data_IF_225785891548
#
_entry.id   IF_225785891548
#
_cell.length_a   1.000
_cell.length_b   1.000
_cell.length_c   1.000
_cell.angle_alpha   90.00
_cell.angle_beta   90.00
_cell.angle_gamma   90.00
#
_symmetry.space_group_name_H-M   'P 1'
#
loop_
_entity.id
_entity.type
_entity.pdbx_description
1 polymer ?
#
# COMPACT_ATOMS: atom_id res chain seq x y z
N UNK A 1 50.96 -14.37 -33.04
CA UNK A 1 49.43 -15.29 -33.45
C UNK A 1 49.79 -16.77 -32.16
N UNK A 2 49.22 -16.45 -31.03
CA UNK A 2 49.24 -17.33 -30.13
C UNK A 2 47.77 -18.11 -30.26
N UNK A 3 48.41 -19.49 -30.10
CA UNK A 3 46.90 -20.53 -30.77
C UNK A 3 45.89 -20.80 -29.94
N UNK A 4 44.71 -20.04 -30.75
CA UNK A 4 43.07 -20.63 -30.38
C UNK A 4 42.67 -22.13 -29.72
N UNK A 5 43.60 -22.64 -30.46
CA UNK A 5 43.33 -24.46 -30.55
C UNK A 5 43.73 -25.18 -29.37
N UNK A 6 44.79 -24.30 -28.22
CA UNK A 6 44.86 -25.06 -27.10
C UNK A 6 44.30 -24.40 -25.89
N UNK A 7 43.63 -23.47 -25.87
CA UNK A 7 42.31 -23.13 -25.03
C UNK A 7 40.87 -23.68 -25.04
N UNK A 8 40.86 -24.16 -25.85
CA UNK A 8 39.19 -25.13 -26.60
C UNK A 8 39.66 -26.75 -25.80
N UNK A 9 40.80 -26.86 -26.02
CA UNK A 9 41.55 -28.68 -25.62
C UNK A 9 41.22 -28.44 -23.85
N UNK A 10 41.61 -27.43 -23.40
CA UNK A 10 41.60 -27.62 -22.28
C UNK A 10 40.23 -26.99 -21.57
N UNK A 11 39.48 -26.47 -22.15
CA UNK A 11 38.02 -26.51 -21.38
C UNK A 11 37.18 -27.56 -21.79
N UNK A 12 37.44 -28.26 -22.74
CA UNK A 12 37.10 -29.69 -22.99
C UNK A 12 37.37 -30.76 -21.89
N UNK A 13 38.40 -30.78 -21.66
CA UNK A 13 39.58 -31.59 -20.97
C UNK A 13 39.00 -31.67 -19.03
N UNK A 14 38.74 -30.26 -18.82
CA UNK A 14 38.20 -30.12 -17.40
C UNK A 14 36.55 -29.96 -17.64
N UNK A 15 36.35 -30.12 -18.21
CA UNK A 15 34.68 -30.36 -18.38
C UNK A 15 34.34 -31.92 -18.49
N UNK A 16 35.24 -32.64 -19.11
CA UNK A 16 35.63 -33.94 -19.09
C UNK A 16 35.69 -34.66 -18.05
N UNK A 17 36.59 -33.98 -17.59
CA UNK A 17 36.96 -34.36 -15.95
C UNK A 17 35.69 -33.60 -14.90
N UNK A 18 34.69 -33.30 -15.14
CA UNK A 18 34.74 -32.63 -13.91
C UNK A 18 32.94 -34.11 -14.52
N UNK A 19 33.00 -34.57 -15.32
CA UNK A 19 31.36 -35.59 -15.22
C UNK A 19 32.04 -37.04 -15.42
N UNK A 20 33.73 -37.31 -15.61
CA UNK A 20 33.70 -38.76 -15.84
C UNK A 20 35.33 -39.07 -14.87
N UNK A 21 34.94 -39.87 -14.10
CA UNK A 21 35.89 -40.38 -12.87
C UNK A 21 37.07 -40.97 -14.07
N UNK A 22 38.17 -40.16 -13.58
CA UNK A 22 39.36 -39.94 -14.75
C UNK A 22 40.12 -41.38 -14.15
N UNK A 23 40.56 -41.84 -15.18
CA UNK A 23 41.65 -42.87 -14.52
C UNK A 23 42.97 -42.32 -14.20
N UNK A 24 43.54 -43.07 -13.15
CA UNK A 24 44.60 -42.56 -13.11
C UNK A 24 45.86 -42.78 -13.88
N UNK A 25 46.35 -40.87 -13.93
CA UNK A 25 47.16 -40.81 -15.23
C UNK A 25 48.48 -41.32 -15.18
N UNK A 26 48.99 -42.08 -13.70
CA UNK A 26 50.18 -43.11 -13.64
C UNK A 26 50.32 -44.09 -14.05
N UNK A 27 49.03 -44.90 -13.84
CA UNK A 27 48.55 -46.36 -14.08
C UNK A 27 48.27 -46.52 -15.26
N UNK A 28 47.58 -45.47 -16.22
CA UNK A 28 46.82 -45.00 -17.92
C UNK A 28 48.17 -45.05 -18.39
N UNK A 29 49.38 -44.44 -18.26
CA UNK A 29 50.60 -44.59 -18.55
C UNK A 29 51.46 -45.90 -18.45
N UNK A 30 50.70 -46.74 -17.93
CA UNK A 30 50.91 -48.12 -17.48
C UNK A 30 50.50 -49.15 -18.32
N UNK A 31 49.29 -48.59 -19.22
CA UNK A 31 48.30 -49.31 -19.85
C UNK A 31 46.99 -49.88 -18.69
N UNK A 32 47.37 -49.59 -17.50
CA UNK A 32 46.53 -50.00 -16.51
C UNK A 32 45.43 -48.88 -15.83
N UNK A 33 44.35 -49.42 -16.26
CA UNK A 33 43.12 -48.49 -15.91
C UNK A 33 42.87 -48.55 -14.91
N UNK A 34 42.99 -48.04 -13.77
CA UNK A 34 42.37 -47.32 -12.00
C UNK A 34 41.67 -46.23 -11.93
N UNK A 35 40.31 -45.93 -11.39
CA UNK A 35 39.81 -45.17 -11.30
C UNK A 35 40.91 -44.15 -10.18
N UNK A 36 40.76 -42.53 -10.73
CA UNK A 36 41.56 -42.26 -9.52
C UNK A 36 40.25 -41.80 -8.36
N UNK A 37 41.48 -41.48 -7.43
CA UNK A 37 40.31 -41.03 -6.01
C UNK A 37 40.80 -39.90 -5.56
N UNK A 38 41.85 -38.92 -6.13
CA UNK A 38 42.63 -38.02 -5.67
C UNK A 38 42.98 -37.31 -6.76
N UNK A 39 43.04 -36.20 -7.07
CA UNK A 39 43.72 -34.91 -8.00
C UNK A 39 45.09 -34.34 -7.62
N UNK A 40 45.78 -34.45 -8.37
CA UNK A 40 46.83 -33.09 -8.11
C UNK A 40 46.79 -32.36 -9.00
N UNK A 41 47.23 -30.77 -8.04
CA UNK A 41 47.12 -29.30 -8.74
C UNK A 41 48.58 -29.43 -9.57
N UNK A 42 49.41 -29.22 -8.65
CA UNK A 42 50.48 -29.49 -9.43
C UNK A 42 51.12 -30.35 -10.68
N UNK A 43 50.97 -31.79 -10.67
CA UNK A 43 50.94 -32.65 -12.07
C UNK A 43 50.10 -32.34 -12.51
N UNK A 44 48.73 -31.67 -12.27
CA UNK A 44 47.53 -31.87 -13.60
C UNK A 44 46.94 -33.11 -13.80
N UNK A 45 47.20 -34.48 -13.00
CA UNK A 45 46.76 -35.67 -13.16
C UNK A 45 46.01 -36.17 -11.61
N UNK A 46 45.13 -37.39 -12.28
CA UNK A 46 44.49 -38.19 -11.45
C UNK A 46 45.13 -39.11 -10.74
N UNK A 47 45.42 -39.42 -10.07
CA UNK A 47 45.86 -40.60 -9.04
C UNK A 47 44.62 -41.67 -8.34
N UNK A 48 45.12 -42.57 -8.72
CA UNK A 48 44.57 -43.73 -7.25
C UNK A 48 45.04 -43.91 -5.66
N UNK A 49 44.32 -44.30 -5.30
CA UNK A 49 44.91 -44.49 -3.84
C UNK A 49 46.40 -45.17 -3.35
N UNK A 50 46.88 -46.03 -4.34
CA UNK A 50 48.12 -46.83 -4.54
C UNK A 50 48.84 -45.74 -5.16
N UNK A 51 48.77 -44.72 -5.80
CA UNK A 51 49.80 -43.80 -6.61
C UNK A 51 49.84 -42.61 -5.94
N UNK A 52 48.38 -42.04 -5.19
CA UNK A 52 48.37 -41.10 -4.64
C UNK A 52 49.52 -41.25 -3.11
N UNK A 53 49.68 -42.65 -2.67
CA UNK A 53 50.13 -42.97 -1.47
C UNK A 53 51.84 -42.75 -1.55
N UNK A 54 52.00 -43.31 -2.72
CA UNK A 54 53.55 -43.38 -3.61
C UNK A 54 53.73 -41.49 -3.57
N UNK A 55 52.78 -41.13 -4.54
CA UNK A 55 53.07 -39.34 -4.65
C UNK A 55 53.08 -38.73 -3.13
N UNK A 56 52.49 -38.78 -2.14
CA UNK A 56 52.73 -37.92 -1.21
C UNK A 56 54.42 -38.47 -0.41
N UNK A 57 54.68 -39.82 -0.13
CA UNK A 57 55.63 -39.90 -0.05
C UNK A 57 57.20 -39.44 -0.60
N UNK A 58 57.26 -39.63 -2.22
CA UNK A 58 58.37 -39.17 -3.17
C UNK A 58 58.22 -37.74 -2.70
N UNK A 59 59.79 -37.43 -2.58
CA UNK A 59 60.91 -36.77 -2.18
C UNK A 59 60.59 -35.41 -3.61
N UNK A 60 60.08 -35.46 -4.29
CA UNK A 60 59.87 -34.68 -5.36
C UNK A 60 58.14 -33.85 -5.63
N UNK A 61 57.22 -34.73 -5.27
CA UNK A 61 56.23 -34.60 -4.68
C UNK A 61 54.95 -34.52 -3.79
N UNK A 62 56.09 -34.55 -2.61
CA UNK A 62 55.48 -34.62 -1.19
C UNK A 62 54.40 -33.39 -0.78
N UNK A 63 55.07 -32.11 -1.53
CA UNK A 63 54.81 -30.63 -1.38
C UNK A 63 53.44 -30.45 -2.47
N UNK A 64 52.72 -31.54 -3.13
CA UNK A 64 51.68 -30.72 -3.78
C UNK A 64 50.70 -30.96 -3.14
N UNK A 65 49.51 -29.85 -3.57
CA UNK A 65 48.02 -29.87 -3.58
C UNK A 65 47.12 -31.20 -3.92
N UNK A 66 47.14 -32.00 -3.16
CA UNK A 66 46.12 -33.01 -3.16
C UNK A 66 44.64 -32.83 -2.92
N UNK A 67 43.76 -33.26 -3.86
CA UNK A 67 42.16 -33.27 -3.54
C UNK A 67 41.66 -34.25 -3.31
N UNK A 68 40.12 -34.42 -3.31
CA UNK A 68 39.72 -36.40 -3.64
C UNK A 68 38.94 -34.81 -4.72
N UNK A 69 38.71 -36.60 -5.89
CA UNK A 69 38.77 -35.92 -7.28
C UNK A 69 36.87 -35.41 -7.25
N UNK A 70 35.85 -36.29 -6.09
CA UNK A 70 34.70 -35.48 -6.03
C UNK A 70 35.01 -34.10 -5.54
N UNK A 71 35.56 -33.33 -5.15
CA UNK A 71 35.85 -31.91 -4.20
C UNK A 71 36.27 -31.34 -5.86
N UNK A 72 37.37 -31.64 -5.98
CA UNK A 72 37.70 -31.18 -7.05
C UNK A 72 36.70 -30.99 -7.98
N UNK A 73 36.06 -31.98 -8.64
CA UNK A 73 34.45 -31.73 -9.14
C UNK A 73 34.02 -30.30 -9.01
N UNK A 74 33.60 -30.65 -7.78
CA UNK A 74 32.96 -28.89 -7.55
C UNK A 74 33.33 -27.89 -7.23
N UNK A 75 34.43 -27.33 -7.49
CA UNK A 75 35.17 -26.58 -7.92
C UNK A 75 34.64 -25.62 -8.93
N UNK A 76 34.41 -24.42 -8.71
CA UNK A 76 33.37 -23.73 -10.22
C UNK A 76 34.61 -23.34 -11.23
N UNK A 77 34.21 -23.70 -12.61
CA UNK A 77 34.76 -23.32 -13.69
C UNK A 77 35.67 -22.24 -13.64
N UNK A 78 35.72 -21.62 -13.57
CA UNK A 78 35.88 -20.17 -13.55
C UNK A 78 37.37 -20.03 -12.48
N UNK A 79 37.52 -20.79 -11.67
CA UNK A 79 38.59 -21.32 -10.58
C UNK A 79 39.52 -22.33 -11.31
N UNK A 80 39.13 -23.13 -12.05
CA UNK A 80 40.14 -24.30 -12.34
C UNK A 80 40.68 -23.77 -13.93
N UNK A 81 40.35 -22.49 -14.56
CA UNK A 81 40.77 -21.70 -15.51
C UNK A 81 41.93 -21.14 -15.14
N UNK A 82 42.05 -20.84 -13.50
CA UNK A 82 43.39 -19.80 -13.20
C UNK A 82 44.19 -20.46 -13.55
N UNK A 83 45.82 -20.03 -13.80
CA UNK A 83 46.79 -20.25 -14.67
C UNK A 83 47.79 -19.77 -13.47
N UNK A 84 48.48 -20.93 -13.24
CA UNK A 84 49.56 -20.67 -12.54
C UNK A 84 50.84 -19.74 -12.48
N UNK A 85 50.67 -19.63 -14.46
CA UNK A 85 51.75 -19.31 -15.00
C UNK A 85 51.55 -17.76 -15.24
N UNK A 86 52.10 -16.92 -15.76
CA UNK A 86 52.23 -15.61 -16.34
C UNK A 86 52.04 -15.73 -17.96
N UNK A 87 50.83 -14.99 -18.48
CA UNK A 87 50.10 -15.60 -19.79
C UNK A 87 51.29 -14.80 -20.95
N UNK A 88 52.56 -13.87 -20.59
CA UNK A 88 53.13 -12.80 -21.59
C UNK A 88 54.68 -13.78 -21.11
N UNK A 89 54.70 -14.02 -20.54
CA UNK A 89 56.20 -14.84 -20.46
C UNK A 89 56.33 -16.08 -19.91
N UNK A 90 55.00 -17.15 -19.69
CA UNK A 90 55.69 -18.70 -19.56
C UNK A 90 55.96 -18.72 -17.98
N UNK A 91 56.67 -17.83 -17.22
CA UNK A 91 57.01 -18.30 -15.64
C UNK A 91 55.74 -18.24 -14.75
N UNK A 92 55.85 -18.78 -13.90
CA UNK A 92 54.89 -19.40 -12.53
C UNK A 92 55.21 -17.59 -11.77
N UNK A 93 53.84 -17.10 -11.69
CA UNK A 93 53.58 -16.05 -10.75
C UNK A 93 54.71 -15.82 -9.53
N UNK A 94 54.95 -14.69 -9.33
CA UNK A 94 55.78 -14.79 -7.96
C UNK A 94 55.46 -13.80 -6.92
N UNK A 95 55.27 -13.06 -7.49
CA UNK A 95 54.67 -11.35 -6.79
C UNK A 95 53.14 -11.12 -7.19
N UNK A 96 52.96 -10.34 -6.40
CA UNK A 96 51.15 -9.30 -6.45
C UNK A 96 51.89 -7.83 -6.46
N UNK A 97 51.30 -7.19 -7.49
CA UNK A 97 51.71 -5.79 -7.28
C UNK A 97 50.08 -5.46 -7.31
N UNK A 98 49.83 -4.63 -5.92
CA UNK A 98 49.17 -4.25 -5.06
C UNK A 98 48.40 -2.69 -6.04
N UNK A 99 49.46 -2.27 -6.61
CA UNK A 99 48.91 -0.72 -7.55
C UNK A 99 48.49 -1.07 -8.47
N UNK A 100 48.61 -2.48 -9.55
CA UNK A 100 47.94 -3.00 -10.92
C UNK A 100 47.45 -3.85 -10.01
N UNK A 101 46.54 -4.19 -9.12
CA UNK A 101 46.09 -5.35 -8.38
C UNK A 101 46.62 -6.94 -9.70
N UNK A 102 47.46 -7.31 -10.02
CA UNK A 102 47.44 -8.51 -11.22
C UNK A 102 48.83 -8.77 -9.92
N UNK A 103 49.08 -10.69 -10.25
CA UNK A 103 49.96 -11.41 -10.50
C UNK A 103 51.17 -11.28 -11.06
N UNK A 104 52.03 -11.08 -10.81
CA UNK A 104 53.89 -10.55 -11.49
C UNK A 104 54.54 -12.09 -11.64
N UNK A 105 55.40 -12.40 -12.64
CA UNK A 105 56.17 -13.05 -12.60
C UNK A 105 57.73 -12.14 -12.66
N UNK A 106 58.74 -13.07 -12.22
CA UNK A 106 60.06 -12.59 -12.46
C UNK A 106 60.44 -11.04 -13.45
N UNK A 107 59.86 -11.79 -14.70
CA UNK A 107 60.05 -10.73 -15.56
C UNK A 107 59.52 -9.81 -16.00
N UNK A 108 57.75 -9.59 -15.31
CA UNK A 108 56.93 -8.91 -15.46
C UNK A 108 57.57 -7.74 -14.03
N UNK A 109 58.24 -8.08 -13.09
CA UNK A 109 59.12 -7.27 -12.07
C UNK A 109 59.80 -6.15 -12.78
N UNK A 110 60.73 -6.58 -13.52
CA UNK A 110 62.05 -6.11 -14.44
C UNK A 110 61.27 -5.29 -14.91
N UNK A 111 60.27 -5.43 -15.90
CA UNK A 111 59.85 -5.27 -17.31
C UNK A 111 58.54 -3.76 -16.89
N UNK A 112 57.14 -4.61 -17.06
CA UNK A 112 56.66 -3.53 -16.55
C UNK A 112 55.99 -3.14 -15.41
N UNK A 113 56.17 -3.24 -14.14
CA UNK A 113 57.03 -3.35 -12.98
C UNK A 113 57.69 -2.70 -11.95
N UNK A 114 58.94 -2.82 -13.01
CA UNK A 114 60.16 -2.07 -12.36
C UNK A 114 60.26 -1.40 -11.38
N UNK A 115 58.95 -0.21 -11.33
CA UNK A 115 59.00 1.14 -10.50
C UNK A 115 58.04 0.76 -9.81
N UNK A 116 57.31 -0.22 -9.38
CA UNK A 116 55.85 -0.74 -8.26
C UNK A 116 57.13 -0.59 -7.21
N UNK A 117 56.52 0.12 -6.15
CA UNK A 117 57.27 0.18 -4.75
C UNK A 117 56.19 -0.70 -3.51
N UNK A 118 55.11 -1.25 -4.16
CA UNK A 118 54.30 -1.93 -2.96
C UNK A 118 53.57 -3.39 -3.58
N UNK A 119 55.18 -4.40 -4.04
CA UNK A 119 55.11 -5.81 -4.15
C UNK A 119 54.83 -6.51 -3.06
N UNK A 120 54.52 -7.56 -2.85
CA UNK A 120 54.47 -8.49 -2.26
C UNK A 120 54.47 -9.82 -2.80
N UNK A 121 55.56 -10.43 -1.98
CA UNK A 121 55.62 -12.12 -2.53
C UNK A 121 54.16 -12.85 -2.72
N UNK A 122 53.63 -13.77 -3.27
CA UNK A 122 52.76 -14.50 -3.70
C UNK A 122 52.18 -15.46 -2.65
N UNK A 123 52.96 -16.06 -2.06
CA UNK A 123 53.08 -17.05 -1.16
C UNK A 123 52.67 -15.72 0.02
N UNK A 124 53.56 -14.89 0.75
CA UNK A 124 52.88 -14.04 1.84
C UNK A 124 51.58 -14.02 1.51
N UNK A 125 50.72 -13.11 0.31
CA UNK A 125 49.65 -12.75 0.38
C UNK A 125 48.58 -13.81 0.11
N UNK A 126 48.98 -15.11 -0.21
CA UNK A 126 48.17 -16.28 -0.16
C UNK A 126 47.95 -16.43 1.48
N UNK A 127 49.30 -16.65 1.99
CA UNK A 127 49.31 -16.89 3.56
C UNK A 127 48.52 -15.70 4.17
N UNK A 128 48.36 -14.51 3.76
CA UNK A 128 47.63 -13.49 4.58
C UNK A 128 46.26 -13.75 4.16
N UNK A 129 45.67 -13.98 3.29
CA UNK A 129 44.26 -14.12 2.77
C UNK A 129 43.95 -15.63 3.79
N UNK A 130 44.26 -17.12 3.76
CA UNK A 130 44.48 -17.58 4.70
C UNK A 130 44.38 -18.04 5.69
N UNK A 131 44.98 -16.94 6.16
CA UNK A 131 45.31 -16.44 7.96
C UNK A 131 44.55 -15.41 8.35
N UNK A 132 44.12 -14.48 7.26
CA UNK A 132 42.93 -13.78 7.64
C UNK A 132 41.83 -14.03 7.95
N UNK A 133 41.04 -12.89 8.31
CA UNK A 133 39.40 -13.57 8.33
C UNK A 133 38.93 -12.59 7.08
N UNK A 134 39.90 -12.62 6.00
CA UNK A 134 39.38 -11.98 4.57
C UNK A 134 37.62 -12.51 4.07
N UNK A 135 37.96 -13.87 4.01
CA UNK A 135 37.02 -14.39 3.20
C UNK A 135 35.64 -14.83 4.22
N UNK A 136 35.72 -14.90 5.57
CA UNK A 136 34.21 -14.82 6.54
C UNK A 136 34.09 -13.59 6.63
N UNK A 137 35.11 -12.05 5.87
CA UNK A 137 34.06 -10.69 6.08
C UNK A 137 33.35 -10.41 4.82
N UNK A 138 34.06 -11.52 3.43
CA UNK A 138 33.06 -11.57 2.13
C UNK A 138 31.85 -12.29 2.61
N UNK A 139 31.97 -13.50 2.93
CA UNK A 139 30.93 -14.36 3.10
C UNK A 139 29.77 -13.85 4.17
N UNK A 140 30.31 -12.80 4.86
CA UNK A 140 29.28 -11.94 6.09
C UNK A 140 28.68 -11.04 4.95
N UNK A 141 29.43 -10.12 4.59
CA UNK A 141 28.98 -9.43 3.56
C UNK A 141 27.75 -9.77 2.56
N UNK A 142 28.04 -10.92 1.80
CA UNK A 142 27.44 -11.76 1.13
C UNK A 142 25.66 -12.18 1.54
N UNK A 143 25.85 -12.40 2.66
CA UNK A 143 24.91 -12.92 3.49
C UNK A 143 24.00 -11.16 3.77
N UNK A 144 24.47 -10.23 4.34
CA UNK A 144 23.99 -9.16 4.65
C UNK A 144 23.02 -8.69 3.22
N UNK A 145 23.68 -8.71 1.69
CA UNK A 145 23.64 -8.57 0.75
C UNK A 145 22.12 -8.89 0.47
N UNK A 146 22.32 -10.59 0.62
CA UNK A 146 20.89 -11.43 0.65
C UNK A 146 19.61 -11.25 1.67
N UNK A 147 19.97 -10.89 3.07
CA UNK A 147 19.00 -10.32 3.75
C UNK A 147 18.28 -9.09 3.10
N UNK A 148 19.08 -8.19 3.15
CA UNK A 148 18.44 -6.94 2.27
C UNK A 148 17.54 -7.15 0.90
N UNK A 149 18.33 -7.89 0.03
CA UNK A 149 17.29 -8.37 -1.08
C UNK A 149 16.06 -9.06 -0.72
N UNK A 150 15.70 -9.83 -0.13
CA UNK A 150 15.02 -10.50 0.88
C UNK A 150 14.06 -9.60 1.15
N UNK A 151 14.28 -8.93 2.30
CA UNK A 151 13.31 -7.13 2.96
C UNK A 151 12.83 -6.56 1.46
N UNK A 152 13.63 -6.26 0.72
CA UNK A 152 12.92 -5.63 -0.29
C UNK A 152 12.19 -5.75 -0.92
N UNK A 153 12.12 -7.66 -1.54
CA UNK A 153 11.27 -8.39 -2.07
C UNK A 153 9.90 -8.12 -1.39
N UNK A 154 10.16 -8.30 0.22
CA UNK A 154 9.18 -8.70 0.48
C UNK A 154 8.32 -7.23 0.85
N UNK A 155 8.89 -6.45 1.25
CA UNK A 155 8.68 -5.29 1.12
C UNK A 155 7.73 -4.94 -0.18
N UNK A 156 8.11 -5.24 -1.46
CA UNK A 156 7.53 -4.70 -2.78
C UNK A 156 6.39 -5.68 -2.93
N UNK A 157 6.29 -7.05 -2.57
CA UNK A 157 5.13 -7.91 -2.60
C UNK A 157 4.04 -7.30 -1.61
N UNK A 158 4.46 -6.81 -0.31
CA UNK A 158 3.66 -6.39 0.29
C UNK A 158 2.71 -5.07 -0.51
N UNK A 159 3.43 -4.17 -0.96
CA UNK A 159 3.07 -2.92 -1.90
C UNK A 159 2.07 -3.29 -3.04
N UNK A 160 2.49 -4.04 -3.40
CA UNK A 160 1.72 -4.47 -4.76
C UNK A 160 0.15 -5.35 -4.28
N UNK A 161 0.30 -6.27 -2.86
CA UNK A 161 -1.20 -6.70 -2.31
C UNK A 161 -1.98 -5.33 -2.20
N UNK A 162 -0.92 -4.15 -1.34
CA UNK A 162 -2.32 -3.30 -0.89
C UNK A 162 -2.36 -2.79 -2.28
N UNK A 163 -1.73 -2.43 -3.37
CA UNK A 163 -2.19 -1.82 -4.51
C UNK A 163 -3.58 -2.60 -5.18
N UNK A 164 -3.86 -3.49 -5.08
CA UNK A 164 -4.99 -4.41 -5.30
C UNK A 164 -6.44 -3.96 -4.54
N UNK A 165 -5.80 -4.25 -3.36
CA UNK A 165 -6.79 -3.71 -2.06
C UNK A 165 -7.13 -2.20 -2.31
N UNK A 166 -6.58 -1.47 -2.74
CA UNK A 166 -6.49 0.06 -2.75
C UNK A 166 -7.68 0.15 -4.13
N UNK A 167 -6.96 -0.38 -5.07
CA UNK A 167 -8.15 -0.69 -6.05
C UNK A 167 -9.83 -1.55 -6.12
N UNK A 168 -9.63 -1.96 -5.07
CA UNK A 168 -10.85 -3.14 -4.57
C UNK A 168 -11.92 -1.84 -4.10
N UNK A 169 -10.95 -1.32 -3.27
CA UNK A 169 -11.51 -0.20 -1.99
C UNK A 169 -12.31 0.76 -3.20
N UNK A 170 -11.46 1.42 -3.56
CA UNK A 170 -12.01 2.78 -4.81
C UNK A 170 -12.81 2.35 -5.87
N UNK A 171 -12.82 1.28 -6.49
CA UNK A 171 -14.11 0.57 -7.56
C UNK A 171 -15.33 0.65 -6.36
N UNK A 172 -14.99 -0.30 -5.18
CA UNK A 172 -16.23 -0.19 -4.05
C UNK A 172 -16.93 0.99 -4.09
N UNK A 173 -16.09 1.92 -3.48
CA UNK A 173 -16.74 3.59 -3.12
C UNK A 173 -17.35 4.11 -4.04
N UNK A 174 -17.05 4.59 -5.38
CA UNK A 174 -17.27 4.99 -6.21
C UNK A 174 -18.52 4.17 -6.84
N UNK A 175 -18.55 2.77 -6.59
CA UNK A 175 -19.84 2.32 -6.85
C UNK A 175 -21.36 2.62 -5.91
N UNK A 176 -20.62 3.04 -4.66
CA UNK A 176 -21.47 3.14 -3.29
C UNK A 176 -21.96 4.32 -3.85
N UNK A 177 -21.09 5.60 -3.94
CA UNK A 177 -21.77 6.57 -4.40
C UNK A 177 -22.75 6.47 -5.51
N UNK A 178 -22.64 6.32 -6.39
CA UNK A 178 -23.51 6.38 -7.51
C UNK A 178 -24.76 6.15 -7.19
N UNK A 179 -24.94 4.87 -6.04
CA UNK A 179 -25.93 3.84 -5.74
C UNK A 179 -26.80 4.82 -4.82
N UNK A 180 -25.69 5.36 -3.80
CA UNK A 180 -26.34 6.46 -3.35
C UNK A 180 -27.07 7.90 -3.31
N UNK A 181 -26.19 8.08 -5.00
CA UNK A 181 -27.05 9.27 -5.41
C UNK A 181 -27.98 9.04 -6.60
N UNK A 182 -28.62 7.23 -6.85
CA UNK A 182 -29.90 7.04 -7.16
C UNK A 182 -31.14 6.37 -6.10
N UNK A 183 -29.94 6.55 -5.47
CA UNK A 183 -31.46 6.00 -3.88
C UNK A 183 -32.31 7.48 -3.58
N UNK A 184 -31.45 8.27 -4.00
CA UNK A 184 -31.87 9.55 -3.81
C UNK A 184 -32.29 10.14 -4.03
N UNK A 185 -32.55 10.23 -5.76
CA UNK A 185 -32.80 10.93 -6.36
C UNK A 185 -34.25 9.63 -6.61
N UNK A 186 -34.68 8.59 -6.27
CA UNK A 186 -35.77 7.75 -6.44
C UNK A 186 -36.53 7.78 -5.58
N UNK A 187 -36.17 8.34 -4.09
CA UNK A 187 -37.15 8.69 -3.12
C UNK A 187 -37.39 9.92 -3.27
N UNK A 188 -36.83 11.21 -3.80
CA UNK A 188 -37.64 12.65 -4.21
C UNK A 188 -38.46 12.11 -5.29
N UNK A 189 -38.13 11.52 -6.26
CA UNK A 189 -39.78 11.01 -7.40
C UNK A 189 -40.44 10.45 -6.75
N UNK A 190 -40.39 9.66 -5.61
CA UNK A 190 -41.41 8.72 -4.99
C UNK A 190 -42.34 9.79 -4.28
N UNK A 191 -41.75 10.52 -3.56
CA UNK A 191 -42.17 11.98 -2.49
C UNK A 191 -43.25 12.66 -3.43
N UNK A 192 -42.60 13.29 -4.88
CA UNK A 192 -43.05 13.73 -5.35
C UNK A 192 -44.27 13.37 -6.00
N UNK A 193 -44.15 12.36 -6.81
CA UNK A 193 -45.58 11.40 -7.15
C UNK A 193 -46.53 10.94 -6.42
N UNK A 194 -45.98 11.16 -4.99
CA UNK A 194 -47.28 10.82 -3.52
C UNK A 194 -47.67 12.25 -3.81
N UNK A 195 -47.07 13.35 -3.66
CA UNK A 195 -47.41 14.59 -3.54
C UNK A 195 -48.76 14.93 -4.53
N UNK A 196 -48.23 14.73 -5.96
CA UNK A 196 -48.98 14.81 -6.62
C UNK A 196 -50.25 13.66 -6.95
N UNK A 197 -50.65 12.78 -6.23
CA UNK A 197 -50.99 11.81 -6.15
C UNK A 197 -52.46 12.76 -4.87
N UNK A 198 -51.71 13.19 -3.70
CA UNK A 198 -52.37 13.88 -2.67
C UNK A 198 -53.59 14.82 -3.35
N UNK A 199 -52.94 16.01 -4.11
CA UNK A 199 -53.40 16.82 -4.86
C UNK A 199 -54.40 16.19 -5.65
N UNK A 200 -53.95 15.91 -6.42
CA UNK A 200 -55.13 15.21 -7.05
C UNK A 200 -56.32 14.94 -7.30
N UNK A 201 -56.36 13.92 -5.90
CA UNK A 201 -57.46 13.06 -5.09
C UNK A 201 -58.26 13.92 -4.28
N UNK A 202 -57.41 15.27 -4.04
CA UNK A 202 -58.41 16.18 -3.09
C UNK A 202 -58.97 17.20 -3.97
N UNK A 203 -58.79 17.12 -4.97
CA UNK A 203 -59.51 18.07 -6.03
C UNK A 203 -60.34 17.13 -6.65
N UNK A 204 -59.99 16.02 -6.87
CA UNK A 204 -61.17 15.25 -7.25
C UNK A 204 -62.34 15.13 -6.53
N UNK A 205 -62.19 14.99 -4.87
CA UNK A 205 -62.83 15.43 -4.30
C UNK A 205 -63.90 16.36 -4.22
N UNK A 206 -63.44 17.40 -4.25
CA UNK A 206 -64.06 18.66 -4.70
C UNK A 206 -64.93 18.87 -5.38
N UNK A 207 -64.26 18.41 -6.71
CA UNK A 207 -64.86 18.75 -7.78
C UNK A 207 -66.48 17.32 -7.81
N UNK A 208 -65.71 16.25 -7.38
CA UNK A 208 -67.09 15.21 -7.10
C UNK A 208 -68.05 15.28 -6.54
N UNK A 209 -67.70 15.97 -5.47
CA UNK A 209 -69.18 17.03 -4.04
C UNK A 209 -69.85 17.46 -5.27
N UNK A 210 -69.77 18.56 -5.88
CA UNK A 210 -70.04 19.79 -6.76
C UNK A 210 -70.87 19.22 -8.06
N UNK A 211 -70.53 17.42 -8.57
CA UNK A 211 -71.08 17.45 -9.09
C UNK A 211 -72.17 16.22 -8.97
N UNK A 212 -72.18 16.01 -7.44
CA UNK A 212 -73.13 15.36 -6.66
C UNK A 212 -74.50 15.88 -6.54
N UNK A 213 -73.95 17.32 -6.29
CA UNK A 213 -74.88 18.25 -5.82
C UNK A 213 -76.04 18.92 -6.78
N UNK A 214 -75.13 19.05 -8.03
CA UNK A 214 -75.63 19.50 -9.10
C UNK A 214 -76.58 18.85 -9.85
N UNK A 215 -75.93 17.08 -10.05
CA UNK A 215 -76.97 16.19 -10.59
C UNK A 215 -78.55 16.00 -9.71
N UNK A 216 -78.14 16.27 -8.13
CA UNK A 216 -79.46 15.94 -7.48
C UNK A 216 -80.57 16.86 -7.99
N UNK A 217 -79.97 18.21 -8.00
CA UNK A 217 -80.76 19.32 -8.23
C UNK A 217 -81.22 19.04 -9.68
N UNK A 218 -80.68 18.69 -10.58
CA UNK A 218 -81.45 18.36 -12.31
C UNK A 218 -82.07 17.56 -12.06
N UNK A 219 -82.05 16.42 -11.29
CA UNK A 219 -82.99 15.61 -10.96
C UNK A 219 -84.35 15.91 -10.56
N UNK A 220 -83.78 16.46 -9.50
CA UNK A 220 -85.35 17.79 -8.86
C UNK A 220 -86.39 18.37 -9.63
N UNK A 221 -85.56 19.01 -10.41
CA UNK A 221 -86.19 19.60 -11.56
C UNK A 221 -86.70 18.88 -12.57
N UNK A 222 -86.04 18.12 -13.10
CA UNK A 222 -86.63 17.31 -14.39
C UNK A 222 -87.77 16.50 -13.41
N UNK A 223 -87.95 15.83 -12.42
CA UNK A 223 -89.21 15.48 -11.71
C UNK A 223 -90.10 16.34 -11.66
N UNK A 224 -89.91 17.70 -11.52
CA UNK A 224 -90.69 18.60 -11.35
C UNK A 224 -91.48 19.32 -12.74
N UNK A 225 -90.30 18.95 -13.82
CA UNK A 225 -90.92 19.31 -15.40
C UNK A 225 -91.98 18.17 -15.80
N UNK A 226 -91.62 17.07 -15.22
CA UNK A 226 -92.58 15.62 -15.78
C UNK A 226 -94.21 15.89 -15.05
N UNK A 227 -93.98 16.42 -13.51
CA UNK A 227 -95.28 16.48 -13.00
C UNK A 227 -96.10 17.92 -13.25
N UNK A 228 -95.21 18.87 -13.94
CA UNK A 228 -95.80 20.18 -14.19
C UNK A 228 -96.47 19.69 -15.60
N UNK A 229 -96.20 18.94 -16.46
CA UNK A 229 -96.79 18.47 -17.44
C UNK A 229 -98.30 17.99 -17.35
N UNK A 230 -98.28 16.70 -16.25
CA UNK A 230 -99.37 16.25 -15.82
C UNK A 230 -100.65 17.35 -15.47
N UNK A 231 -100.11 18.42 -14.10
CA UNK A 231 -100.57 19.18 -13.58
C UNK A 231 -101.60 20.34 -14.92
N UNK A 232 -100.65 20.57 -15.74
CA UNK A 232 -101.65 20.92 -16.92
C UNK A 232 -102.42 20.99 -17.02
N UNK A 233 -102.63 19.24 -17.13
CA UNK A 233 -103.40 18.32 -18.52
C UNK A 233 -104.57 18.19 -17.36
N UNK A 234 -104.44 17.85 -16.16
CA UNK A 234 -105.64 16.87 -15.23
C UNK A 234 -105.90 17.39 -14.01
N UNK A 235 -105.26 18.63 -13.63
CA UNK A 235 -105.73 19.59 -11.90
C UNK A 235 -106.76 20.46 -11.94
N UNK A 236 -106.90 20.35 -10.90
CA UNK A 236 -108.08 21.74 -10.74
C UNK A 236 -106.96 22.91 -10.48
N UNK A 237 -107.57 23.82 -10.85
CA UNK A 237 -107.47 25.30 -10.60
C UNK A 237 -106.40 25.71 -9.27
N UNK A 238 -106.97 25.32 -8.12
CA UNK A 238 -106.55 25.36 -6.97
C UNK A 238 -105.45 24.29 -6.71
N UNK A 239 -105.25 23.23 -7.21
CA UNK A 239 -103.94 22.51 -7.24
C UNK A 239 -102.87 22.93 -8.05
N UNK A 240 -103.07 23.24 -9.34
CA UNK A 240 -102.20 24.14 -9.89
C UNK A 240 -101.31 25.45 -9.47
N UNK A 241 -102.54 26.27 -8.73
CA UNK A 241 -102.10 27.38 -8.43
C UNK A 241 -101.19 26.71 -7.04
N UNK A 242 -101.04 26.21 -6.13
CA UNK A 242 -100.31 25.61 -4.74
C UNK A 242 -99.29 24.62 -5.22
N UNK A 243 -99.30 24.13 -6.46
CA UNK A 243 -97.94 23.22 -6.77
C UNK A 243 -97.13 24.23 -7.45
N UNK A 244 -97.67 25.25 -8.58
CA UNK A 244 -96.57 26.82 -9.16
C UNK A 244 -95.81 26.97 -8.35
N UNK A 245 -96.83 27.57 -6.66
CA UNK A 245 -95.99 28.51 -5.70
C UNK A 245 -94.83 27.42 -5.25
N UNK A 246 -95.01 26.01 -4.92
CA UNK A 246 -93.81 25.32 -4.47
C UNK A 246 -93.01 25.26 -5.29
N UNK A 247 -93.19 25.22 -6.83
CA UNK A 247 -92.57 24.99 -7.91
C UNK A 247 -91.31 26.20 -7.67
N UNK A 248 -91.98 27.57 -8.02
CA UNK A 248 -91.31 28.82 -8.04
C UNK A 248 -90.42 28.78 -6.69
N UNK A 249 -90.60 28.36 -5.53
CA UNK A 249 -89.86 28.42 -4.59
C UNK A 249 -89.14 27.01 -4.65
N UNK A 250 -88.47 26.00 -5.15
CA UNK A 250 -87.32 25.03 -5.57
C UNK A 250 -86.83 25.99 -6.65
N UNK A 251 -87.16 26.87 -7.60
CA UNK A 251 -86.36 27.46 -8.95
C UNK A 251 -85.87 27.90 -8.05
N UNK A 252 -86.02 29.32 -7.49
CA UNK A 252 -85.42 30.21 -6.25
C UNK A 252 -84.19 29.58 -5.70
N UNK A 253 -84.63 28.53 -4.82
CA UNK A 253 -83.57 27.65 -4.14
C UNK A 253 -82.54 27.18 -4.92
N UNK A 254 -82.69 27.07 -6.48
CA UNK A 254 -81.84 26.42 -7.37
C UNK A 254 -81.06 27.47 -8.15
N UNK A 255 -81.82 28.34 -7.45
CA UNK A 255 -81.03 29.37 -8.52
C UNK A 255 -79.95 30.20 -7.52
N UNK A 256 -80.12 30.21 -6.03
CA UNK A 256 -79.66 30.81 -4.89
C UNK A 256 -78.10 29.32 -5.19
N UNK A 257 -78.86 28.72 -5.08
CA UNK A 257 -77.27 27.38 -5.04
C UNK A 257 -76.25 28.13 -6.60
N UNK A 258 -76.98 27.93 -7.94
CA UNK A 258 -76.13 28.38 -8.91
C UNK A 258 -75.22 29.81 -8.50
N UNK A 259 -75.67 30.60 -8.46
CA UNK A 259 -75.29 31.96 -7.65
C UNK A 259 -74.03 31.52 -6.79
N UNK A 260 -74.69 30.94 -5.65
CA UNK A 260 -73.52 30.79 -4.67
C UNK A 260 -72.28 29.80 -5.38
N UNK A 261 -72.41 28.96 -6.15
CA UNK A 261 -71.13 28.50 -6.57
C UNK A 261 -70.66 29.12 -7.48
N UNK A 262 -71.17 30.17 -8.35
CA UNK A 262 -70.73 31.07 -9.24
C UNK A 262 -69.73 32.05 -8.19
N UNK A 263 -70.29 32.50 -6.73
CA UNK A 263 -69.81 33.35 -6.22
C UNK A 263 -68.37 33.10 -5.37
N UNK A 264 -68.30 31.63 -4.47
CA UNK A 264 -67.58 30.47 -4.39
C UNK A 264 -66.36 30.29 -5.23
N UNK A 265 -66.39 30.65 -6.16
CA UNK A 265 -65.48 30.31 -7.48
C UNK A 265 -65.00 28.73 -7.57
N UNK A 266 -66.51 27.99 -7.60
CA UNK A 266 -66.45 26.87 -7.11
C UNK A 266 -66.65 25.53 -8.99
N UNK A 267 -66.87 26.61 -10.10
CA UNK A 267 -66.72 26.78 -11.11
C UNK A 267 -65.20 26.68 -11.63
N UNK A 268 -64.74 27.13 -11.40
CA UNK A 268 -63.17 27.37 -12.15
C UNK A 268 -62.23 25.86 -12.28
N UNK A 269 -61.50 26.36 -13.21
CA UNK A 269 -61.19 24.65 -14.02
C UNK A 269 -59.95 24.79 -12.95
N UNK A 270 -59.14 23.10 -12.33
CA UNK A 270 -58.09 22.63 -11.76
C UNK A 270 -57.18 22.82 -12.89
N UNK A 271 -55.96 23.21 -12.74
CA UNK A 271 -54.70 23.01 -13.43
C UNK A 271 -53.90 22.72 -12.34
N UNK A 272 -53.03 21.70 -13.09
CA UNK A 272 -51.73 20.99 -11.82
C UNK A 272 -50.66 21.15 -12.76
N UNK A 273 -49.83 21.70 -12.52
CA UNK A 273 -48.59 22.32 -12.75
C UNK A 273 -47.27 21.91 -12.21
N UNK A 274 -45.95 21.14 -12.70
CA UNK A 274 -44.42 21.23 -12.07
C UNK A 274 -43.93 21.90 -12.31
N UNK A 275 -43.36 22.63 -11.48
CA UNK A 275 -42.10 23.30 -11.40
C UNK A 275 -41.19 22.89 -10.87
N UNK A 276 -39.74 22.42 -11.61
CA UNK A 276 -38.64 21.56 -11.16
C UNK A 276 -37.87 22.72 -11.10
N UNK A 277 -37.23 22.07 -9.71
CA UNK A 277 -35.61 22.91 -8.82
C UNK A 277 -34.89 23.41 -10.35
N UNK A 278 -34.07 24.27 -10.58
CA UNK A 278 -32.88 25.16 -11.11
C UNK A 278 -31.71 23.86 -10.95
N UNK A 279 -31.55 23.41 -9.87
CA UNK A 279 -30.21 22.79 -9.71
C UNK A 279 -30.41 21.33 -10.70
N UNK A 280 -31.51 20.71 -10.92
CA UNK A 280 -31.85 19.32 -11.40
C UNK A 280 -31.95 20.15 -12.32
N UNK A 281 -32.38 21.16 -13.37
CA UNK A 281 -32.11 21.34 -15.38
C UNK A 281 -30.55 20.65 -15.01
N UNK A 282 -30.10 21.53 -13.93
CA UNK A 282 -28.33 21.54 -14.05
C UNK A 282 -27.77 20.55 -13.88
N UNK A 283 -27.80 19.78 -13.49
CA UNK A 283 -27.01 18.02 -12.88
C UNK A 283 -26.41 17.45 -14.12
N UNK A 284 -27.18 17.53 -15.03
CA UNK A 284 -25.83 17.07 -15.96
C UNK A 284 -24.66 17.85 -16.90
N UNK A 285 -25.07 19.69 -16.70
CA UNK A 285 -24.41 19.87 -17.16
C UNK A 285 -23.32 20.80 -16.07
N UNK A 286 -23.46 20.82 -14.68
CA UNK A 286 -22.75 21.14 -13.28
C UNK A 286 -22.04 19.85 -13.28
N UNK A 287 -22.47 18.79 -12.93
CA UNK A 287 -21.55 17.50 -12.46
C UNK A 287 -20.64 16.65 -14.01
N UNK A 288 -19.84 17.44 -14.15
CA UNK A 288 -18.74 16.75 -15.18
C UNK A 288 -17.93 15.73 -14.92
N UNK A 289 -17.70 15.08 -13.65
CA UNK A 289 -16.60 14.32 -13.29
C UNK A 289 -17.07 14.02 -11.89
N UNK A 290 -17.10 12.22 -11.65
CA UNK A 290 -17.36 11.56 -10.27
C UNK A 290 -16.48 12.15 -8.91
N UNK A 291 -15.02 12.30 -9.46
CA UNK A 291 -13.88 12.23 -8.55
C UNK A 291 -12.80 12.63 -9.27
N UNK A 292 -11.68 12.24 -8.21
CA UNK A 292 -10.23 12.24 -9.14
C UNK A 292 -9.51 11.51 -8.57
N UNK A 293 -8.70 10.17 -9.76
CA UNK A 293 -7.48 9.08 -8.94
C UNK A 293 -6.30 9.94 -9.05
N UNK A 294 -5.81 9.72 -7.53
CA UNK A 294 -4.61 10.36 -7.20
C UNK A 294 -3.63 9.54 -6.70
N UNK A 295 -2.30 9.46 -7.38
CA UNK A 295 -1.35 8.71 -7.13
C UNK A 295 -0.48 9.64 -6.03
N UNK A 296 0.11 8.73 -4.47
CA UNK A 296 0.86 9.25 -3.78
C UNK A 296 2.21 8.86 -3.68
N UNK A 297 3.13 9.46 -3.78
CA UNK A 297 4.37 8.02 -3.38
C UNK A 297 4.82 8.99 -2.15
N UNK A 298 5.13 7.92 -0.93
CA UNK A 298 6.12 8.19 -0.07
C UNK A 298 7.36 7.25 0.00
N UNK A 299 8.50 8.09 0.68
CA UNK A 299 9.43 6.65 0.95
C UNK A 299 9.03 5.71 1.87
N UNK A 300 9.76 4.69 1.68
CA UNK A 300 9.21 3.76 2.48
C UNK A 300 9.98 3.59 3.96
N UNK A 301 9.48 3.05 5.26
CA UNK A 301 10.25 3.03 6.05
C UNK A 301 10.98 1.60 6.34
N UNK A 302 11.10 1.52 5.00
CA UNK A 302 12.26 0.47 4.94
C UNK A 302 13.58 0.36 5.24
N UNK A 303 14.30 -0.20 6.71
CA UNK A 303 15.67 -0.01 7.03
C UNK A 303 16.25 -1.18 6.40
N UNK A 304 17.97 -0.81 5.67
CA UNK A 304 18.63 -2.22 5.07
C UNK A 304 19.73 -2.07 6.41
N UNK A 305 20.41 -3.60 6.29
CA UNK A 305 21.03 -3.41 7.56
C UNK A 305 22.78 -2.83 6.12
N UNK A 306 23.18 -2.67 7.15
CA UNK A 306 24.66 -2.07 6.98
C UNK A 306 25.46 -2.77 8.16
N UNK A 307 26.59 -3.36 7.35
CA UNK A 307 27.62 -3.68 8.49
C UNK A 307 28.90 -2.84 7.97
N UNK A 308 29.90 -2.22 8.76
CA UNK A 308 31.35 -1.77 8.29
C UNK A 308 32.28 -2.83 7.65
N UNK A 309 31.73 -3.06 6.30
CA UNK A 309 33.29 -4.04 5.93
C UNK A 309 34.51 -3.40 6.17
N UNK A 310 35.47 -3.59 7.15
CA UNK A 310 36.94 -3.07 6.78
C UNK A 310 37.31 -3.81 5.55
N UNK A 311 37.57 -3.23 4.65
CA UNK A 311 38.38 -3.65 3.25
C UNK A 311 40.11 -3.77 4.06
N UNK A 312 40.35 -5.07 3.92
CA UNK A 312 41.41 -4.86 4.51
C UNK A 312 42.63 -4.80 3.45
N UNK A 313 42.83 -3.47 2.99
CA UNK A 313 43.99 -3.37 2.59
C UNK A 313 44.81 -3.99 3.67
N UNK A 314 45.84 -4.60 2.99
CA UNK A 314 46.90 -4.84 3.51
C UNK A 314 48.31 -4.25 4.00
N UNK A 315 47.83 -3.25 4.90
CA UNK A 315 48.77 -2.42 5.58
C UNK A 315 49.20 -2.19 7.10
N UNK A 316 50.30 -2.54 7.09
CA UNK A 316 51.04 -2.94 8.35
C UNK A 316 50.88 -1.92 9.69
N UNK A 317 50.31 -2.39 10.45
CA UNK A 317 50.12 -1.42 11.64
C UNK A 317 51.28 -0.27 11.99
N UNK A 318 50.96 1.14 11.81
CA UNK A 318 51.51 1.98 13.11
C UNK A 318 50.98 2.51 13.93
N UNK A 319 51.56 2.31 15.73
CA UNK A 319 50.71 2.54 17.15
C UNK A 319 51.05 3.97 16.86
N UNK A 320 49.97 4.83 16.82
CA UNK A 320 49.87 6.32 17.41
C UNK A 320 48.57 6.47 18.03
N UNK A 321 48.52 6.78 19.30
CA UNK A 321 47.40 7.21 20.20
C UNK A 321 47.20 8.56 19.44
N UNK A 322 45.57 8.68 19.43
CA UNK A 322 45.43 9.76 19.04
C UNK A 322 43.42 9.81 19.51
N UNK A 323 42.71 10.49 20.32
CA UNK A 323 41.87 10.77 21.18
C UNK A 323 41.06 11.60 20.33
N UNK A 324 40.18 11.27 19.65
CA UNK A 324 38.61 12.46 18.92
C UNK A 324 37.24 11.84 19.18
N UNK A 325 36.29 12.05 19.99
CA UNK A 325 35.30 12.65 19.65
C UNK A 325 34.18 11.79 18.75
N UNK A 326 33.20 11.32 19.47
CA UNK A 326 31.83 10.95 18.59
C UNK A 326 31.37 11.70 18.33
N UNK A 327 31.61 12.63 17.15
CA UNK A 327 30.81 12.88 16.19
C UNK A 327 29.65 12.58 15.81
N UNK A 328 28.67 11.86 15.88
CA UNK A 328 27.45 11.33 15.55
C UNK A 328 26.85 12.59 14.42
N UNK A 329 27.96 12.40 13.04
CA UNK A 329 26.96 13.29 12.27
C UNK A 329 25.34 13.02 12.23
N UNK A 330 24.50 13.88 12.40
CA UNK A 330 23.17 13.50 12.37
C UNK A 330 22.86 14.00 10.71
N UNK A 331 22.04 13.00 9.83
CA UNK A 331 21.77 13.18 8.84
C UNK A 331 20.29 13.67 8.70
N UNK A 332 19.78 14.98 8.52
CA UNK A 332 18.41 15.26 9.17
C UNK A 332 18.02 14.89 7.37
N UNK A 333 16.89 14.64 7.30
CA UNK A 333 15.77 14.57 8.27
C UNK A 333 14.49 13.73 7.22
N UNK A 334 13.49 13.19 7.91
CA UNK A 334 12.10 12.90 7.39
C UNK A 334 11.26 13.60 8.71
N UNK A 335 10.99 14.57 8.13
CA UNK A 335 10.31 15.11 9.64
C UNK A 335 8.63 14.33 9.63
N UNK A 336 8.97 14.37 10.97
CA UNK A 336 7.39 13.11 11.65
C UNK A 336 6.45 13.67 11.09
N UNK A 337 5.16 13.30 10.67
CA UNK A 337 3.90 13.58 10.29
C UNK A 337 3.03 14.17 10.93
N UNK A 338 3.03 15.39 10.66
CA UNK A 338 2.26 16.05 12.12
C UNK A 338 1.03 16.81 11.18
N UNK A 339 -0.03 17.03 12.60
CA UNK A 339 -1.38 17.46 11.75
C UNK A 339 -1.94 18.38 12.78
N UNK A 340 -2.60 19.34 12.29
CA UNK A 340 -2.87 20.29 13.50
C UNK A 340 -4.53 19.57 14.00
N UNK A 341 -4.81 19.54 15.11
CA UNK A 341 -5.76 19.00 15.82
C UNK A 341 -6.44 19.94 16.45
N UNK A 342 -8.10 19.71 17.00
CA UNK A 342 -8.40 20.36 18.16
C UNK A 342 -9.06 19.97 18.91
N UNK A 343 -8.81 19.78 20.22
CA UNK A 343 -9.40 18.80 21.31
C UNK A 343 -11.28 19.40 21.71
N UNK A 344 -11.90 18.26 21.54
CA UNK A 344 -13.55 18.72 22.16
C UNK A 344 -13.16 18.77 23.56
N UNK A 345 -13.80 19.60 24.29
CA UNK A 345 -13.29 20.15 25.84
C UNK A 345 -14.78 18.58 26.27
N UNK A 346 -13.78 17.71 27.07
CA UNK A 346 -14.88 16.99 27.78
C UNK A 346 -13.93 16.39 29.04
N UNK A 347 -14.54 15.83 30.25
CA UNK A 347 -14.38 15.88 31.34
C UNK A 347 -12.59 15.04 31.38
N UNK A 348 -12.53 14.25 30.04
CA UNK A 348 -11.16 13.24 30.12
C UNK A 348 -10.01 14.46 29.84
N UNK A 349 -9.92 15.11 28.62
CA UNK A 349 -9.45 16.23 28.20
C UNK A 349 -8.92 17.20 28.82
N UNK A 350 -10.11 17.73 29.73
CA UNK A 350 -9.49 18.24 30.91
C UNK A 350 -8.36 17.61 31.93
N UNK A 351 -8.87 16.64 32.16
CA UNK A 351 -8.33 15.43 32.89
C UNK A 351 -6.96 15.38 32.50
N UNK A 352 -6.45 15.25 31.28
CA UNK A 352 -5.33 15.33 30.63
C UNK A 352 -4.77 17.22 30.06
N UNK A 353 -5.26 17.56 30.61
CA UNK A 353 -4.64 18.98 30.91
C UNK A 353 -4.93 19.76 29.28
N UNK A 354 -5.81 19.28 28.25
CA UNK A 354 -5.82 19.21 26.78
C UNK A 354 -6.75 20.77 26.40
N UNK A 355 -6.70 21.18 25.64
CA UNK A 355 -7.85 22.17 25.78
C UNK A 355 -7.23 23.20 24.31
N UNK A 356 -7.95 23.01 23.53
CA UNK A 356 -7.64 24.10 22.42
C UNK A 356 -7.16 23.07 21.21
N UNK A 357 -6.45 23.81 20.49
CA UNK A 357 -5.54 22.97 19.41
C UNK A 357 -4.44 23.03 19.59
N UNK A 358 -3.78 21.63 19.07
CA UNK A 358 -2.40 21.37 19.12
C UNK A 358 -2.01 20.69 17.97
N UNK A 359 -0.43 20.58 17.66
CA UNK A 359 -0.17 20.16 16.67
C UNK A 359 0.31 18.95 16.92
N UNK A 360 -0.25 17.56 16.52
CA UNK A 360 -0.30 15.88 16.79
C UNK A 360 0.94 15.87 16.41
N UNK A 361 2.08 15.00 16.43
CA UNK A 361 3.02 14.48 15.33
C UNK A 361 3.04 13.01 16.03
N UNK A 362 3.06 11.99 14.60
CA UNK A 362 3.23 10.70 14.85
C UNK A 362 4.30 9.71 14.34
N UNK A 363 5.44 10.20 15.44
CA UNK A 363 6.62 9.08 16.18
C UNK A 363 6.38 7.87 15.68
N UNK A 364 7.75 7.02 15.27
CA UNK A 364 7.39 5.44 14.78
C UNK A 364 6.92 5.16 16.69
N UNK A 365 6.76 5.74 17.65
CA UNK A 365 6.96 4.88 19.21
C UNK A 365 5.69 5.70 19.78
N UNK A 366 5.20 7.01 19.68
CA UNK A 366 4.23 7.67 20.37
C UNK A 366 3.66 8.54 19.52
N UNK A 367 2.32 9.20 19.99
CA UNK A 367 1.64 10.19 19.43
C UNK A 367 1.87 11.36 20.56
N UNK A 368 2.79 12.49 20.14
CA UNK A 368 2.95 13.51 20.98
C UNK A 368 2.21 14.69 20.40
N UNK A 369 1.75 15.77 21.37
CA UNK A 369 1.00 16.68 21.15
C UNK A 369 1.64 17.67 21.57
N UNK A 370 2.33 19.20 20.45
CA UNK A 370 2.75 20.19 21.11
C UNK A 370 2.05 21.22 21.37
N UNK A 371 2.29 22.16 22.18
CA UNK A 371 1.34 22.99 22.33
C UNK A 371 2.02 24.55 21.04
N UNK A 372 0.76 24.95 20.04
CA UNK A 372 1.16 25.33 19.19
C UNK A 372 1.63 27.37 19.65
N UNK A 373 1.42 27.51 20.66
CA UNK A 373 2.14 28.83 20.93
C UNK A 373 3.64 28.35 21.55
N UNK A 374 3.40 27.49 22.57
CA UNK A 374 5.07 26.82 23.38
C UNK A 374 5.70 26.38 22.71
N UNK A 375 5.47 25.16 21.43
CA UNK A 375 6.41 24.45 20.76
C UNK A 375 6.74 23.64 21.27
N UNK A 376 6.17 23.38 22.59
CA UNK A 376 6.54 22.76 23.57
C UNK A 376 5.87 21.14 23.84
N UNK A 377 6.50 19.77 24.03
CA UNK A 377 5.40 18.49 24.09
C UNK A 377 4.70 18.23 25.54
N UNK A 378 3.59 18.57 25.29
CA UNK A 378 2.13 18.49 26.38
C UNK A 378 2.24 17.19 26.84
N UNK A 379 1.85 16.66 26.32
CA UNK A 379 1.73 15.05 26.01
C UNK A 379 2.24 13.81 25.22
N UNK A 380 3.06 13.21 25.42
CA UNK A 380 3.36 11.61 24.89
C UNK A 380 2.77 11.01 25.10
N UNK A 381 1.72 9.96 24.18
CA UNK A 381 1.13 8.60 24.40
C UNK A 381 2.15 7.46 23.59
N UNK A 382 2.92 6.44 24.27
CA UNK A 382 3.19 5.86 23.60
C UNK A 382 1.95 4.74 22.66
N UNK A 383 2.24 4.25 21.77
CA UNK A 383 1.30 3.29 21.38
C UNK A 383 0.66 2.03 21.86
N UNK A 384 2.06 1.53 22.76
CA UNK A 384 1.55 -0.04 23.88
C UNK A 384 0.53 0.67 25.02
N UNK A 385 0.14 2.01 25.22
CA UNK A 385 -0.87 2.39 26.07
C UNK A 385 -2.14 3.13 25.06
N UNK A 386 -2.06 2.97 24.15
CA UNK A 386 -3.26 3.31 23.30
C UNK A 386 -3.99 2.39 23.20
N UNK A 387 -5.02 1.86 23.79
CA UNK A 387 -6.16 0.96 23.76
C UNK A 387 -7.44 0.76 22.41
N UNK A 388 -7.71 1.83 21.95
CA UNK A 388 -8.51 2.15 20.63
C UNK A 388 -8.29 3.63 19.89
N UNK A 389 -8.07 3.64 18.91
CA UNK A 389 -8.21 4.21 18.11
C UNK A 389 -9.15 4.53 17.26
N UNK A 390 -10.63 5.57 17.11
CA UNK A 390 -11.79 5.54 16.43
C UNK A 390 -12.36 6.51 16.07
N UNK A 391 -12.26 6.45 14.44
CA UNK A 391 -13.22 7.43 13.77
C UNK A 391 -14.94 7.31 14.45
N UNK A 392 -15.28 8.47 14.24
CA UNK A 392 -16.23 8.53 15.30
C UNK A 392 -17.63 9.22 13.44
N UNK A 393 -17.63 8.26 12.49
CA UNK A 393 -18.44 8.11 11.73
C UNK A 393 -17.59 8.44 10.38
N UNK A 394 -18.75 8.13 9.17
CA UNK A 394 -18.65 8.72 7.55
C UNK A 394 -18.13 9.63 7.08
N UNK A 395 -18.98 11.22 8.13
CA UNK A 395 -19.51 11.81 7.52
C UNK A 395 -18.73 13.07 8.48
N UNK A 396 -17.83 12.76 9.49
CA UNK A 396 -17.16 13.56 10.22
C UNK A 396 -15.56 13.18 10.41
N UNK A 397 -14.96 14.89 10.57
CA UNK A 397 -13.68 14.50 10.46
C UNK A 397 -13.31 14.44 12.03
N UNK A 398 -13.83 13.77 13.10
CA UNK A 398 -13.29 13.32 14.07
C UNK A 398 -13.01 12.33 14.58
N UNK A 399 -12.31 12.35 15.53
CA UNK A 399 -11.44 11.23 16.01
C UNK A 399 -11.25 10.97 17.03
N UNK A 400 -11.28 9.62 18.09
CA UNK A 400 -10.91 9.40 19.84
C UNK A 400 -9.37 8.67 19.68
N UNK A 401 -9.03 9.24 20.75
CA UNK A 401 -7.63 8.24 21.30
C UNK A 401 -7.90 7.79 22.89
N UNK A 402 -8.37 6.65 22.95
CA UNK A 402 -8.36 5.67 23.85
C UNK A 402 -7.20 5.65 24.85
N UNK A 403 -6.62 6.02 25.83
CA UNK A 403 -5.47 5.56 26.58
C UNK A 403 -5.77 4.65 27.51
N UNK A 404 -4.98 3.92 28.01
CA UNK A 404 -5.49 2.64 29.00
C UNK A 404 -4.66 3.13 30.67
N UNK A 405 -4.82 2.09 30.98
CA UNK A 405 -4.51 2.18 32.82
C UNK A 405 -3.39 2.29 33.18
N UNK A 406 -1.97 2.19 31.88
CA UNK A 406 -0.32 1.88 31.90
C UNK A 406 -0.37 4.04 31.67
N UNK A 407 -1.27 4.51 31.36
CA UNK A 407 -1.46 5.95 31.83
C UNK A 407 -1.00 6.59 32.60
N UNK A 408 -0.37 7.61 32.89
CA UNK A 408 -0.01 8.31 34.56
C UNK A 408 -1.26 8.83 34.88
N UNK A 409 -1.86 9.34 34.04
CA UNK A 409 -3.30 9.95 34.44
C UNK A 409 -4.37 9.30 34.69
N UNK A 410 -4.30 8.31 34.73
CA UNK A 410 -5.28 7.21 34.12
C UNK A 410 -6.24 6.55 33.01
N UNK A 411 -7.14 6.00 33.09
CA UNK A 411 -7.60 6.10 31.75
C UNK A 411 -8.55 6.76 31.24
N UNK A 412 -9.10 7.13 29.86
CA UNK A 412 -9.58 8.18 29.14
C UNK A 412 -9.76 8.08 27.87
N UNK A 413 -10.67 8.84 27.45
CA UNK A 413 -11.03 8.81 25.80
C UNK A 413 -10.64 10.60 25.95
N UNK A 414 -10.35 10.84 24.86
CA UNK A 414 -9.92 12.16 24.32
C UNK A 414 -10.60 12.27 22.86
N UNK A 415 -11.46 13.01 22.95
CA UNK A 415 -11.81 13.43 20.99
C UNK A 415 -11.34 14.17 20.49
N UNK A 416 -10.83 14.53 19.11
CA UNK A 416 -10.67 15.12 18.05
C UNK A 416 -11.19 15.98 16.86
N UNK A 417 -10.81 16.58 16.45
CA UNK A 417 -11.84 17.27 15.33
C UNK A 417 -10.27 17.73 14.10
N UNK A 418 -9.98 16.99 13.10
CA UNK A 418 -9.23 17.51 12.37
C UNK A 418 -9.43 18.64 11.16
N UNK A 419 -8.40 19.25 10.94
CA UNK A 419 -8.77 20.56 9.92
C UNK A 419 -9.66 19.80 8.31
N UNK A 420 -9.09 18.46 7.95
CA UNK A 420 -10.00 17.69 6.53
C UNK A 420 -10.25 16.64 6.91
N UNK A 421 -11.08 15.79 6.45
CA UNK A 421 -10.83 14.40 6.53
C UNK A 421 -9.27 13.58 5.58
N UNK A 422 -9.02 14.27 5.01
CA UNK A 422 -8.01 13.47 4.66
C UNK A 422 -6.85 13.52 5.67
N UNK A 423 -6.79 14.43 6.69
CA UNK A 423 -6.07 14.14 7.69
C UNK A 423 -6.03 13.42 8.67
N UNK A 424 -7.45 13.30 8.91
CA UNK A 424 -7.79 12.24 9.49
C UNK A 424 -7.65 10.90 9.33
N UNK A 425 -8.12 10.32 8.08
CA UNK A 425 -7.65 9.13 7.37
C UNK A 425 -6.52 9.34 7.32
N UNK A 426 -5.61 9.67 7.21
CA UNK A 426 -4.00 9.50 7.38
C UNK A 426 -3.50 9.23 8.26
N UNK A 427 -3.89 10.04 9.77
CA UNK A 427 -3.57 10.13 11.33
C UNK A 427 -4.38 8.39 10.92
N UNK A 428 -5.64 8.04 11.29
CA UNK A 428 -5.91 7.18 11.25
C UNK A 428 -4.90 5.65 10.63
N UNK A 429 -4.38 5.40 9.62
CA UNK A 429 -3.52 5.15 8.75
C UNK A 429 -2.59 4.73 9.49
N UNK A 430 -1.74 5.65 10.10
CA UNK A 430 -0.36 5.45 10.32
C UNK A 430 -0.85 5.18 12.28
N UNK A 431 -1.39 5.54 12.65
CA UNK A 431 -1.80 5.14 14.09
C UNK A 431 -2.32 3.71 14.41
N UNK A 432 -2.91 3.13 13.71
CA UNK A 432 -3.02 1.79 13.55
C UNK A 432 -2.37 1.20 12.68
N UNK A 433 -1.03 1.51 11.82
CA UNK A 433 0.02 0.48 11.58
C UNK A 433 0.58 0.95 12.81
N UNK A 434 1.39 1.94 13.45
CA UNK A 434 2.03 1.58 14.35
C UNK A 434 1.60 0.99 15.87
N UNK A 435 0.45 1.62 16.17
CA UNK A 435 -0.71 0.59 16.96
C UNK A 435 -0.36 -0.98 17.19
N UNK A 436 -0.43 -1.31 15.49
CA UNK A 436 -0.24 -2.97 15.58
C UNK A 436 1.16 -3.83 14.97
N UNK A 437 2.12 -2.90 15.36
CA UNK A 437 3.89 -2.75 14.91
C UNK A 437 4.12 -2.72 16.49
N UNK A 438 3.23 -1.96 17.29
CA UNK A 438 3.94 -2.20 18.87
C UNK A 438 3.05 -3.61 19.78
N UNK A 439 1.71 -3.89 19.38
CA UNK A 439 1.44 -5.13 19.64
C UNK A 439 2.22 -6.24 19.61
N UNK A 440 2.57 -6.76 18.29
CA UNK A 440 3.35 -7.81 18.26
C UNK A 440 4.79 -7.58 18.57
N UNK A 441 5.82 -6.69 19.43
CA UNK A 441 6.55 -6.48 19.69
C UNK A 441 6.69 -7.23 21.20
N UNK A 442 5.60 -7.26 21.95
CA UNK A 442 4.64 -7.63 22.92
C UNK A 442 5.18 -8.81 23.20
N UNK A 443 4.96 -9.89 22.43
CA UNK A 443 4.12 -11.18 22.09
C UNK A 443 5.86 -12.01 22.19
N UNK A 444 7.04 -11.77 22.39
CA UNK A 444 8.14 -12.00 22.44
C UNK A 444 8.90 -12.00 23.31
#
# INVERSE_FOLDING_TARGET
MINRSRIVNKYMFYRKMASESTACGICDSRHISKPSTSWCFECNEGLCEECKEHHILNKASKSHGIIPVNEFQKLPVSVLQIEDFCKSHGERYQAYCHKHECSCCTKCLLEDHKNCKDLTDINDVICNIKSSNMLLEIEKSMREVVENLQRIKMNRAGNLSSLKIYRETIENEIQTVRQKINEHFNRLERELLKELQTIENDERKKISKILTSVERKEKEIDGLQISLTIIKQHASDLQTFLVSKQIEHVLMDTDNLMQSMQDNSELSDVIISLKTDCLIKGVNKEIRRFGEIVVQTSESDMSLVRQKIQQAQAKVDDVTKGRTDHHYETIQNTEDPCFIVTVQPDEDALKFGLNGQYRLCLTPTCFVLEDIEKMTPQTCWPYNIVRKFGVKGITKNDFSITVGRRNVLGVGTVDFVCNSRDDQLEISRIANFNTKRSLSKVTH
#
